data_IF_005040572071
#
_entry.id   IF_005040572071
#
_cell.length_a   1.000
_cell.length_b   1.000
_cell.length_c   1.000
_cell.angle_alpha   90.00
_cell.angle_beta   90.00
_cell.angle_gamma   90.00
#
_symmetry.space_group_name_H-M   'P 1'
#
loop_
_entity.id
_entity.type
_entity.pdbx_description
1 polymer ?
#
# COMPACT_ATOMS: atom_id res chain seq x y z
N UNK A 1 16.64 -11.92 8.55
CA UNK A 1 16.31 -11.40 7.60
C UNK A 1 17.38 -12.61 6.79
N UNK A 2 16.64 -13.10 5.78
CA UNK A 2 17.38 -13.94 4.51
C UNK A 2 18.07 -13.34 3.28
N UNK A 3 19.12 -13.66 3.24
CA UNK A 3 20.45 -12.76 2.58
C UNK A 3 19.56 -12.98 0.91
N UNK A 4 18.89 -12.20 0.27
CA UNK A 4 18.42 -12.31 -1.05
C UNK A 4 18.63 -11.33 -2.06
N UNK A 5 19.88 -12.28 -2.80
CA UNK A 5 20.62 -11.38 -3.81
C UNK A 5 19.93 -11.64 -5.18
N UNK A 6 19.93 -11.28 -6.03
CA UNK A 6 19.52 -11.00 -7.22
C UNK A 6 20.58 -11.32 -8.16
N UNK A 7 20.26 -11.95 -9.69
CA UNK A 7 21.93 -11.84 -10.33
C UNK A 7 21.24 -11.48 -11.88
N UNK A 8 21.52 -10.36 -12.41
CA UNK A 8 21.32 -10.49 -13.62
C UNK A 8 22.08 -10.32 -14.94
N UNK A 9 22.34 -11.15 -15.58
CA UNK A 9 23.44 -11.00 -16.63
C UNK A 9 23.26 -10.65 -18.26
N UNK A 10 23.72 -9.90 -18.61
CA UNK A 10 23.22 -9.50 -20.10
C UNK A 10 24.11 -9.43 -20.90
N UNK A 11 23.85 -10.11 -21.67
CA UNK A 11 24.89 -10.66 -23.17
C UNK A 11 25.09 -10.21 -24.29
N UNK A 12 25.85 -10.41 -25.14
CA UNK A 12 25.62 -9.64 -26.67
C UNK A 12 25.96 -8.72 -26.76
N UNK A 13 26.74 -7.99 -25.85
CA UNK A 13 27.13 -6.49 -26.31
C UNK A 13 28.43 -6.80 -27.12
N UNK A 14 28.98 -5.49 -27.52
CA UNK A 14 30.26 -5.33 -28.46
C UNK A 14 31.15 -6.31 -28.25
N UNK A 15 31.92 -6.68 -29.33
CA UNK A 15 32.83 -7.53 -29.67
C UNK A 15 33.99 -6.20 -29.13
N UNK A 16 34.98 -7.08 -27.89
CA UNK A 16 36.20 -6.56 -27.59
C UNK A 16 37.48 -7.74 -27.55
N UNK A 17 38.50 -7.35 -26.84
CA UNK A 17 39.81 -8.17 -27.60
C UNK A 17 40.22 -8.57 -28.67
N UNK A 18 39.90 -7.95 -29.61
CA UNK A 18 39.81 -7.92 -30.62
C UNK A 18 39.57 -9.03 -31.54
N UNK A 19 37.90 -8.84 -31.28
CA UNK A 19 36.78 -10.21 -31.76
C UNK A 19 36.66 -11.21 -30.93
N UNK A 20 37.58 -11.62 -29.83
CA UNK A 20 37.69 -12.85 -28.95
C UNK A 20 36.70 -12.95 -27.88
N UNK A 21 35.75 -11.65 -27.43
CA UNK A 21 34.70 -11.81 -26.50
C UNK A 21 33.68 -10.68 -26.80
N UNK A 22 32.52 -11.16 -26.39
CA UNK A 22 31.25 -10.02 -26.31
C UNK A 22 31.57 -9.76 -25.07
N UNK A 23 30.79 -8.35 -25.00
CA UNK A 23 31.29 -7.67 -23.94
C UNK A 23 29.78 -8.44 -22.98
N UNK A 24 29.88 -8.46 -21.67
CA UNK A 24 28.50 -9.04 -20.80
C UNK A 24 28.88 -7.76 -19.64
N UNK A 25 27.98 -7.66 -19.14
CA UNK A 25 27.30 -6.88 -17.71
C UNK A 25 26.38 -8.04 -16.63
N UNK A 26 26.88 -8.11 -15.33
CA UNK A 26 26.57 -8.59 -14.71
C UNK A 26 26.44 -7.79 -13.50
N UNK A 27 25.04 -7.74 -13.28
CA UNK A 27 24.23 -6.81 -11.94
C UNK A 27 23.88 -7.50 -10.92
N UNK A 28 24.62 -7.46 -10.01
CA UNK A 28 24.38 -8.30 -8.71
C UNK A 28 23.56 -6.64 -7.67
N UNK A 29 22.20 -7.31 -7.73
CA UNK A 29 20.98 -6.65 -6.44
C UNK A 29 21.17 -7.09 -5.26
N UNK A 30 21.47 -6.12 -4.28
CA UNK A 30 21.22 -7.03 -3.10
C UNK A 30 20.11 -6.17 -2.58
N UNK A 31 19.10 -6.52 -1.24
CA UNK A 31 18.16 -5.98 -0.65
C UNK A 31 18.86 -4.84 0.45
N UNK A 32 18.56 -3.12 -0.06
CA UNK A 32 18.91 -2.36 0.75
C UNK A 32 17.62 -1.44 0.69
N UNK A 33 17.85 -0.67 2.30
CA UNK A 33 16.57 0.28 2.77
C UNK A 33 15.96 0.96 1.58
N UNK A 34 16.97 1.75 0.66
CA UNK A 34 16.95 3.05 -0.45
C UNK A 34 16.86 2.35 -1.95
N UNK A 35 16.42 2.87 -2.84
CA UNK A 35 16.80 2.61 -4.54
C UNK A 35 18.34 2.42 -4.72
N UNK A 36 18.75 3.24 -4.26
CA UNK A 36 20.35 3.36 -4.26
C UNK A 36 20.75 3.46 -6.35
N UNK A 37 21.78 3.28 -6.17
CA UNK A 37 22.24 3.32 -7.56
C UNK A 37 23.32 2.21 -7.61
N UNK A 38 23.18 1.60 -8.85
CA UNK A 38 24.96 0.54 -9.38
C UNK A 38 26.46 1.18 -9.18
N UNK A 39 26.58 0.64 -8.70
CA UNK A 39 28.30 0.81 -8.03
C UNK A 39 29.07 -0.44 -9.11
N UNK A 40 29.91 0.49 -9.66
CA UNK A 40 30.48 -0.16 -10.55
C UNK A 40 32.20 -0.55 -9.89
N UNK A 41 32.20 -2.02 -9.73
CA UNK A 41 33.40 -2.77 -9.65
C UNK A 41 34.40 -3.17 -10.09
N UNK A 42 34.47 -3.84 -11.36
CA UNK A 42 35.18 -4.39 -12.27
C UNK A 42 35.05 -4.57 -13.34
N UNK A 43 36.06 -4.79 -14.56
CA UNK A 43 35.77 -5.47 -16.00
C UNK A 43 36.79 -6.61 -15.87
N UNK A 44 35.80 -7.81 -16.44
CA UNK A 44 36.87 -9.20 -16.24
C UNK A 44 37.81 -8.91 -17.49
N UNK A 45 38.70 -9.66 -17.67
CA UNK A 45 39.67 -9.96 -18.86
C UNK A 45 38.99 -10.65 -20.06
N UNK A 46 37.22 -10.84 -19.77
CA UNK A 46 37.18 -11.40 -20.66
C UNK A 46 35.76 -10.49 -21.49
N UNK A 47 36.04 -9.32 -20.81
CA UNK A 47 35.12 -8.08 -20.92
C UNK A 47 33.80 -8.23 -20.60
N UNK A 48 33.42 -9.07 -19.31
CA UNK A 48 32.43 -8.79 -18.14
C UNK A 48 32.80 -7.41 -17.43
N UNK A 49 31.74 -6.11 -17.20
CA UNK A 49 31.89 -5.40 -16.56
C UNK A 49 30.39 -5.78 -15.24
N UNK A 50 31.25 -5.60 -14.01
CA UNK A 50 30.50 -6.10 -12.78
C UNK A 50 29.94 -5.14 -12.11
N UNK A 51 28.62 -4.74 -11.83
CA UNK A 51 28.10 -3.69 -11.32
C UNK A 51 27.39 -4.60 -9.15
N UNK A 52 27.65 -3.53 -8.38
CA UNK A 52 26.60 -4.03 -7.28
C UNK A 52 25.71 -3.08 -6.91
N UNK A 53 24.47 -3.52 -6.72
CA UNK A 53 23.27 -2.49 -6.75
C UNK A 53 22.51 -2.68 -5.34
N UNK A 54 22.99 -2.36 -4.07
CA UNK A 54 22.06 -2.41 -3.11
C UNK A 54 20.74 -1.48 -2.87
N UNK A 55 19.50 -1.98 -3.20
CA UNK A 55 18.36 -1.43 -3.38
C UNK A 55 17.48 -2.30 -2.41
N UNK A 56 16.33 -1.31 -2.48
CA UNK A 56 15.19 -1.59 -2.28
C UNK A 56 14.47 -2.59 -2.84
N UNK A 57 14.55 -2.43 -4.55
CA UNK A 57 13.89 -3.23 -5.42
C UNK A 57 14.12 -4.68 -5.81
N UNK A 58 15.49 -4.84 -4.40
CA UNK A 58 15.81 -6.38 -4.75
C UNK A 58 14.81 -7.57 -3.78
N UNK A 59 14.34 -6.36 -2.49
CA UNK A 59 13.76 -6.86 -2.10
C UNK A 59 12.13 -7.74 -2.33
N UNK A 60 12.28 -8.75 -1.69
CA UNK A 60 10.92 -9.58 -2.00
C UNK A 60 9.63 -8.93 -1.82
N UNK A 61 8.48 -9.22 -3.00
CA UNK A 61 7.31 -8.55 -2.85
C UNK A 61 6.92 -9.05 -1.34
N UNK A 62 6.76 -8.76 -0.61
CA UNK A 62 6.52 -8.70 1.03
C UNK A 62 7.42 -7.57 2.20
N UNK A 63 8.18 -7.10 1.46
CA UNK A 63 8.74 -5.55 2.03
C UNK A 63 7.46 -4.73 1.62
N UNK A 64 6.65 -4.94 1.80
CA UNK A 64 6.41 -3.68 2.40
C UNK A 64 6.58 -2.86 3.58
N UNK A 65 6.98 -2.05 3.79
CA UNK A 65 6.92 -1.49 5.28
C UNK A 65 5.84 -1.85 6.24
N UNK A 66 6.93 -2.61 7.25
CA UNK A 66 6.11 -2.92 8.39
C UNK A 66 4.44 -2.19 8.84
N UNK A 67 3.19 -2.34 8.94
CA UNK A 67 2.54 -1.53 9.09
C UNK A 67 2.40 -0.96 10.06
N UNK A 68 3.34 -1.83 11.10
CA UNK A 68 3.68 -0.64 12.21
C UNK A 68 4.30 -0.13 12.37
N UNK A 69 5.52 0.06 10.99
CA UNK A 69 6.08 0.81 11.15
C UNK A 69 5.89 2.41 11.00
N UNK A 70 4.46 2.87 10.21
CA UNK A 70 4.15 3.54 9.58
C UNK A 70 4.59 5.06 8.80
N UNK A 71 5.47 4.16 8.01
CA UNK A 71 6.20 4.59 7.29
C UNK A 71 5.59 4.90 5.57
N UNK A 72 5.78 5.64 5.18
CA UNK A 72 5.89 5.65 3.39
C UNK A 72 6.72 6.37 2.69
N UNK A 73 6.94 5.15 2.00
CA UNK A 73 8.03 5.74 0.93
C UNK A 73 7.66 6.19 -0.45
N UNK A 74 8.00 7.17 -1.04
CA UNK A 74 7.77 7.74 -2.34
C UNK A 74 9.04 7.36 -3.62
N UNK A 75 8.75 6.49 -3.90
CA UNK A 75 9.84 5.87 -4.88
C UNK A 75 9.99 7.06 -6.23
N UNK A 76 9.40 7.89 -6.38
CA UNK A 76 9.64 9.00 -7.12
C UNK A 76 10.49 10.14 -6.91
N UNK A 77 10.81 10.31 -5.24
CA UNK A 77 11.77 11.16 -5.14
C UNK A 77 12.58 10.57 -4.01
N UNK A 78 12.66 9.80 -3.58
CA UNK A 78 13.25 8.58 -2.85
C UNK A 78 13.42 9.08 -1.78
N UNK A 79 11.80 9.48 -0.89
CA UNK A 79 11.39 10.22 0.02
C UNK A 79 11.39 9.77 1.00
N UNK A 80 11.25 9.15 2.57
CA UNK A 80 10.58 8.30 3.34
C UNK A 80 9.82 9.60 4.13
N UNK A 81 8.82 9.13 4.55
CA UNK A 81 7.47 9.99 5.44
C UNK A 81 7.07 9.03 6.50
N UNK A 82 8.10 9.18 7.03
CA UNK A 82 7.44 9.18 8.97
C UNK A 82 5.86 9.64 9.20
N UNK A 83 5.02 8.80 9.34
CA UNK A 83 4.02 9.09 9.64
C UNK A 83 3.35 9.09 11.21
N UNK A 84 4.58 8.45 12.33
CA UNK A 84 4.09 8.21 13.46
C UNK A 84 3.32 9.90 13.99
N UNK A 85 3.52 10.85 13.64
CA UNK A 85 2.85 12.20 14.16
C UNK A 85 1.55 12.09 13.88
N UNK A 86 1.03 11.53 12.74
CA UNK A 86 0.08 11.58 12.69
C UNK A 86 -1.24 10.15 13.48
N UNK A 87 -0.53 8.90 13.83
CA UNK A 87 -0.65 8.34 14.75
C UNK A 87 -1.12 8.82 16.30
N UNK A 88 -2.45 9.56 16.07
CA UNK A 88 -3.15 10.34 17.61
C UNK A 88 -3.94 9.12 18.20
N UNK A 89 -4.09 9.33 19.27
CA UNK A 89 -5.06 8.11 19.93
C UNK A 89 -6.59 8.37 19.86
N UNK A 90 -6.99 9.67 19.64
CA UNK A 90 -8.09 9.81 19.28
C UNK A 90 -8.25 10.19 17.72
N UNK A 91 -9.76 9.16 16.67
CA UNK A 91 -9.58 9.72 15.25
C UNK A 91 -10.23 10.55 14.97
N UNK A 92 -9.41 10.89 13.92
CA UNK A 92 -10.03 12.59 13.37
C UNK A 92 -11.82 12.12 13.11
N UNK A 93 -12.09 12.60 13.35
CA UNK A 93 -13.66 12.58 12.96
C UNK A 93 -14.20 14.10 12.17
N UNK A 94 -14.81 14.61 11.56
CA UNK A 94 -15.60 15.47 10.68
C UNK A 94 -16.89 15.20 10.66
N UNK A 95 -18.16 15.97 10.60
CA UNK A 95 -19.19 15.79 10.23
C UNK A 95 -19.64 16.62 8.78
N UNK A 96 -20.36 16.20 8.40
CA UNK A 96 -20.70 16.97 6.95
C UNK A 96 -22.12 16.68 7.03
N UNK A 97 -23.31 18.11 7.22
CA UNK A 97 -24.16 17.61 7.26
C UNK A 97 -24.93 17.94 5.35
N UNK A 98 -25.69 17.57 5.10
CA UNK A 98 -26.62 17.57 3.82
C UNK A 98 -27.34 19.07 4.04
N UNK A 99 -27.17 19.55 2.98
CA UNK A 99 -27.58 21.20 2.55
C UNK A 99 -29.08 20.89 2.50
N UNK A 100 -29.71 19.78 2.06
CA UNK A 100 -31.22 19.24 1.70
C UNK A 100 -32.06 18.82 2.74
N UNK A 101 -31.07 18.69 4.33
CA UNK A 101 -32.16 18.48 4.92
C UNK A 101 -32.02 17.11 5.68
N UNK A 102 -31.63 16.11 4.73
CA UNK A 102 -31.73 14.64 4.81
C UNK A 102 -30.81 13.76 5.66
N UNK A 103 -29.89 14.21 6.30
CA UNK A 103 -29.29 13.65 6.99
C UNK A 103 -27.76 14.44 7.47
N UNK A 104 -26.71 13.23 7.94
CA UNK A 104 -25.71 14.08 8.60
C UNK A 104 -24.52 13.00 8.43
N UNK A 105 -23.40 12.97 7.87
CA UNK A 105 -22.42 12.30 7.39
C UNK A 105 -21.16 12.06 8.35
N UNK A 106 -20.84 11.40 9.07
CA UNK A 106 -19.73 11.33 10.40
C UNK A 106 -18.62 10.47 9.39
N UNK A 107 -17.33 11.24 9.51
CA UNK A 107 -16.18 10.42 8.51
C UNK A 107 -15.18 10.28 9.88
N UNK A 108 -14.40 9.34 10.60
CA UNK A 108 -13.57 8.96 11.45
C UNK A 108 -12.68 7.89 10.83
N UNK A 109 -11.36 8.37 11.07
CA UNK A 109 -10.13 7.87 10.33
C UNK A 109 -9.22 7.94 11.50
N UNK A 110 -8.05 6.80 11.62
CA UNK A 110 -6.80 6.43 12.16
C UNK A 110 -5.99 6.73 11.60
N UNK A 111 -4.76 6.84 11.57
CA UNK A 111 -3.31 6.50 10.83
C UNK A 111 -2.78 5.36 11.85
N UNK A 112 -1.96 4.62 11.16
CA UNK A 112 -1.33 3.46 11.47
C UNK A 112 -1.52 2.51 12.72
N UNK A 113 -3.02 2.69 13.16
CA UNK A 113 -3.31 2.07 13.93
C UNK A 113 -5.14 1.99 14.15
N UNK A 114 -5.60 0.55 14.49
CA UNK A 114 -7.16 0.55 14.61
C UNK A 114 -8.13 1.84 14.65
N UNK A 115 -9.05 2.15 14.24
CA UNK A 115 -10.32 2.76 15.14
C UNK A 115 -10.75 2.18 16.81
N UNK A 116 -10.92 2.60 17.31
CA UNK A 116 -11.67 2.67 18.67
C UNK A 116 -12.39 1.78 18.76
N UNK A 117 -12.93 0.70 19.74
CA UNK A 117 -13.93 0.27 20.16
C UNK A 117 -15.26 1.05 19.75
N UNK A 118 -15.14 2.29 20.67
CA UNK A 118 -16.27 3.23 20.60
C UNK A 118 -16.96 3.60 19.02
N UNK A 119 -16.24 3.61 18.24
CA UNK A 119 -16.69 4.14 17.18
C UNK A 119 -17.56 3.10 16.10
N UNK A 120 -18.41 3.67 15.67
CA UNK A 120 -20.01 3.04 15.43
C UNK A 120 -19.60 1.84 14.82
N UNK A 121 -18.90 1.82 13.68
CA UNK A 121 -18.59 0.74 12.88
C UNK A 121 -17.91 -0.25 13.28
N UNK A 122 -16.75 0.14 14.27
CA UNK A 122 -16.02 -0.79 15.13
C UNK A 122 -16.95 -2.18 15.90
N UNK A 123 -17.93 -0.65 16.30
CA UNK A 123 -18.45 -1.93 17.83
C UNK A 123 -19.86 -2.97 17.31
N UNK A 124 -20.20 -3.19 15.59
CA UNK A 124 -20.98 -3.43 15.02
C UNK A 124 -20.24 -4.63 13.76
N UNK A 125 -18.82 -4.54 13.72
CA UNK A 125 -18.50 -5.45 12.45
C UNK A 125 -18.55 -6.48 12.68
N UNK A 126 -19.35 -7.37 11.66
CA UNK A 126 -19.58 -8.72 11.30
C UNK A 126 -18.40 -9.79 11.75
N UNK A 127 -16.83 -8.65 11.00
CA UNK A 127 -16.14 -9.59 11.43
C UNK A 127 -15.43 -9.89 12.85
N UNK A 128 -16.26 -9.58 14.05
CA UNK A 128 -15.90 -10.21 15.12
C UNK A 128 -14.15 -9.10 16.22
N UNK A 129 -14.37 -9.22 17.13
CA UNK A 129 -13.82 -8.86 18.07
C UNK A 129 -11.99 -9.28 17.56
N UNK A 130 -11.60 -8.54 16.57
CA UNK A 130 -10.29 -8.71 16.38
C UNK A 130 -9.95 -7.81 14.58
N UNK A 131 -11.53 -7.32 14.34
CA UNK A 131 -10.92 -6.64 12.77
C UNK A 131 -10.34 -5.44 13.07
N UNK A 132 -9.61 -4.98 12.38
CA UNK A 132 -8.58 -3.79 11.90
C UNK A 132 -9.02 -2.70 11.18
N UNK A 133 -9.61 -1.98 11.72
CA UNK A 133 -11.07 -0.60 10.75
C UNK A 133 -9.99 0.60 11.04
N UNK A 134 -9.62 1.04 9.82
CA UNK A 134 -9.46 2.17 9.85
C UNK A 134 -10.01 3.62 9.52
N UNK A 135 -10.92 3.32 8.99
CA UNK A 135 -12.18 4.25 8.75
C UNK A 135 -13.43 3.97 8.60
N UNK A 136 -13.92 4.72 8.98
CA UNK A 136 -14.94 4.53 9.46
C UNK A 136 -16.56 5.61 8.84
N UNK A 137 -17.47 5.39 8.14
CA UNK A 137 -18.62 6.43 7.92
C UNK A 137 -19.38 5.88 8.47
N UNK A 138 -20.42 6.76 9.09
CA UNK A 138 -21.27 6.74 9.63
C UNK A 138 -22.71 7.68 8.54
N UNK A 139 -23.81 7.29 8.04
CA UNK A 139 -25.00 8.14 7.99
C UNK A 139 -26.23 8.14 8.30
N UNK A 140 -27.03 9.20 9.00
CA UNK A 140 -27.45 9.68 10.06
C UNK A 140 -28.38 10.11 9.43
N UNK A 141 -29.83 9.61 8.75
CA UNK A 141 -30.79 10.08 7.98
C UNK A 141 -32.27 10.35 9.15
N UNK A 142 -32.73 11.06 8.65
CA UNK A 142 -33.97 10.74 9.66
C UNK A 142 -34.85 9.46 10.08
N UNK A 143 -34.18 8.36 11.04
CA UNK A 143 -34.79 6.94 10.57
C UNK A 143 -33.05 6.23 10.92
N UNK A 144 -32.84 4.85 10.70
CA UNK A 144 -31.76 3.88 11.21
C UNK A 144 -30.66 4.13 10.35
N UNK A 145 -29.62 4.49 10.96
CA UNK A 145 -28.09 4.76 10.52
C UNK A 145 -27.25 3.90 10.16
N UNK A 146 -27.31 3.99 8.84
CA UNK A 146 -26.23 3.24 7.59
C UNK A 146 -24.87 3.16 7.91
N UNK A 147 -24.02 1.98 8.14
CA UNK A 147 -22.92 2.08 8.34
C UNK A 147 -21.94 1.26 7.24
N UNK A 148 -20.39 1.99 7.18
CA UNK A 148 -19.79 1.37 6.30
C UNK A 148 -18.57 1.23 6.88
N UNK A 149 -17.55 0.57 7.17
CA UNK A 149 -16.11 0.37 7.62
C UNK A 149 -15.63 0.04 6.27
N UNK A 150 -14.67 0.43 6.88
CA UNK A 150 -13.46 0.40 6.08
C UNK A 150 -11.89 -0.70 6.70
N UNK A 151 -11.89 -1.82 6.27
CA UNK A 151 -10.93 -2.59 6.90
C UNK A 151 -9.59 -1.90 6.53
N UNK A 152 -8.47 -2.28 7.48
CA UNK A 152 -7.01 -2.45 7.05
C UNK A 152 -6.98 -3.62 6.35
N UNK A 153 -7.00 -3.17 4.75
CA UNK A 153 -6.49 -4.49 3.88
C UNK A 153 -4.80 -3.46 3.51
N UNK A 154 -4.15 -4.59 3.91
CA UNK A 154 -2.65 -4.10 3.96
C UNK A 154 -2.48 -3.53 3.06
N UNK A 155 -1.47 -2.17 3.03
CA UNK A 155 -1.03 -1.00 2.18
C UNK A 155 -1.08 -1.78 0.76
N UNK A 156 -1.05 -2.40 -0.09
CA UNK A 156 -1.28 -2.87 -1.24
C UNK A 156 -2.15 -2.32 -2.38
N UNK A 157 -3.08 -1.71 -1.97
CA UNK A 157 -3.76 -1.11 -2.82
C UNK A 157 -4.12 0.50 -2.99
N UNK A 158 -2.83 1.01 -3.19
CA UNK A 158 -2.45 2.69 -3.48
C UNK A 158 -1.77 2.12 -4.86
N UNK A 159 -1.96 1.43 -5.46
CA UNK A 159 -1.34 1.21 -6.71
C UNK A 159 -2.25 1.20 -8.27
N UNK A 160 -2.68 2.27 -8.08
CA UNK A 160 -3.67 3.09 -9.44
C UNK A 160 -4.89 2.73 -9.31
N UNK A 161 -5.35 3.59 -8.50
CA UNK A 161 -6.97 4.05 -8.56
C UNK A 161 -7.40 5.60 -7.74
N UNK A 162 -6.51 6.02 -7.38
CA UNK A 162 -6.51 7.71 -6.97
C UNK A 162 -6.90 8.92 -8.45
N UNK A 163 -8.31 7.27 -8.85
CA UNK A 163 -8.86 8.14 -10.03
C UNK A 163 -10.23 8.03 -9.60
N UNK A 164 -10.64 9.57 -8.53
CA UNK A 164 -12.24 9.66 -9.15
C UNK A 164 -12.75 9.45 -10.05
N UNK A 165 -13.11 8.42 -10.92
CA UNK A 165 -13.52 8.29 -11.80
C UNK A 165 -15.40 8.36 -11.59
N UNK A 166 -15.95 9.87 -12.19
CA UNK A 166 -17.27 10.23 -11.94
C UNK A 166 -17.94 8.83 -12.68
N UNK A 167 -18.70 7.86 -12.50
CA UNK A 167 -19.91 7.31 -12.85
C UNK A 167 -20.69 6.68 -12.20
N UNK A 168 -22.00 7.02 -12.27
CA UNK A 168 -23.33 5.89 -11.55
C UNK A 168 -23.47 5.02 -11.82
N UNK A 169 -23.13 3.86 -11.27
CA UNK A 169 -24.27 2.33 -11.56
C UNK A 169 -23.93 1.67 -10.31
N UNK A 170 -25.35 1.74 -9.83
CA UNK A 170 -25.89 1.12 -8.96
C UNK A 170 -25.56 -0.73 -9.11
N UNK A 171 -24.93 -1.13 -7.95
CA UNK A 171 -25.24 -3.11 -8.20
C UNK A 171 -25.39 -3.16 -6.63
N UNK A 172 -26.89 -3.45 -6.35
CA UNK A 172 -27.34 -4.17 -5.34
C UNK A 172 -26.69 -5.66 -5.47
N UNK A 173 -26.21 -6.25 -5.13
CA UNK A 173 -26.55 -7.39 -4.35
C UNK A 173 -27.31 -7.58 -3.64
N UNK A 174 -28.45 -8.42 -4.40
CA UNK A 174 -29.62 -8.98 -3.52
C UNK A 174 -29.13 -10.00 -2.04
N UNK A 175 -29.12 -9.62 -1.35
CA UNK A 175 -29.22 -10.82 -0.03
C UNK A 175 -30.54 -10.84 0.25
N UNK A 176 -30.83 -12.32 0.70
CA UNK A 176 -32.48 -12.57 0.36
C UNK A 176 -33.37 -12.28 1.81
N UNK A 177 -34.42 -11.60 1.52
CA UNK A 177 -35.52 -10.74 2.56
C UNK A 177 -35.85 -12.28 3.66
N UNK A 178 -35.75 -12.24 4.53
CA UNK A 178 -36.94 -13.37 4.98
C UNK A 178 -38.17 -13.33 4.81
N UNK A 179 -38.81 -14.88 4.57
CA UNK A 179 -40.03 -14.03 4.28
C UNK A 179 -40.90 -13.94 5.34
N UNK A 180 -42.20 -13.05 5.42
CA UNK A 180 -43.21 -12.88 6.23
C UNK A 180 -44.37 -13.84 5.87
N UNK A 181 -44.84 -14.42 6.02
CA UNK A 181 -45.80 -15.59 6.24
C UNK A 181 -46.81 -14.42 6.36
N UNK A 182 -48.51 -14.71 5.59
CA UNK A 182 -49.36 -14.68 6.15
C UNK A 182 -49.85 -16.21 6.22
#
# INVERSE_FOLDING_TARGET
MKDQTLYFLYEGGDACRDGKYERQTLLTMRCGPTLGAPVFLQETPECQFQFEWVTSAACGVGFAPDPEACVAYDATNEIEYDLSDLRIDLPWTTTYGDRGGGGTFTYSLSVCQPLPSSVACVAQDPGGPGAKIGACLVQNFIGTPNKYPLHFLSIFFIRSHIFLKPTPTYFFHPYPQPRKGW
#
